data_IF_478218653117
#
_entry.id   IF_478218653117
#
_cell.length_a   1.000
_cell.length_b   1.000
_cell.length_c   1.000
_cell.angle_alpha   90.00
_cell.angle_beta   90.00
_cell.angle_gamma   90.00
#
_symmetry.space_group_name_H-M   'P 1'
#
loop_
_entity.id
_entity.type
_entity.pdbx_description
1 polymer ?
#
# COMPACT_ATOMS: atom_id res chain seq x y z
N UNK A 1 -0.18 15.13 -11.74
CA UNK A 1 -0.06 13.96 -12.57
C UNK A 1 0.87 12.82 -12.33
N UNK A 2 1.71 12.34 -10.74
CA UNK A 2 2.39 11.90 -10.99
C UNK A 2 2.40 10.31 -10.25
N UNK A 3 1.10 10.13 -9.34
CA UNK A 3 1.34 9.23 -8.52
C UNK A 3 0.13 8.00 -8.94
N UNK A 4 -0.41 8.05 -10.15
CA UNK A 4 -1.22 6.92 -11.07
C UNK A 4 -0.96 5.93 -11.55
N UNK A 5 0.46 5.53 -11.69
CA UNK A 5 1.07 4.68 -12.36
C UNK A 5 1.25 3.44 -11.38
N UNK A 6 1.47 4.11 -10.10
CA UNK A 6 2.32 2.45 -9.14
C UNK A 6 1.03 2.03 -8.81
N UNK A 7 -0.05 2.69 -8.58
CA UNK A 7 -1.51 2.72 -8.02
C UNK A 7 -2.26 2.06 -8.96
N UNK A 8 -2.18 1.97 -10.48
CA UNK A 8 -3.30 1.45 -11.36
C UNK A 8 -2.32 0.18 -11.35
N UNK A 9 -0.94 0.18 -11.44
CA UNK A 9 -0.42 -0.99 -12.05
C UNK A 9 -0.80 -2.90 -11.55
N UNK A 10 -1.17 -3.32 -12.93
CA UNK A 10 -2.06 -4.44 -12.28
C UNK A 10 -0.88 -5.86 -11.70
N UNK A 11 -0.42 -5.99 -10.77
CA UNK A 11 0.86 -6.20 -9.63
C UNK A 11 0.02 -6.37 -8.65
N UNK A 12 0.43 -7.24 -7.63
CA UNK A 12 0.06 -7.19 -6.06
C UNK A 12 1.27 -6.62 -5.41
N UNK A 13 0.30 -5.59 -4.56
CA UNK A 13 1.47 -4.75 -3.64
C UNK A 13 1.54 -5.07 -2.50
N UNK A 14 2.45 -5.14 -1.74
CA UNK A 14 2.80 -4.92 0.08
C UNK A 14 3.15 -4.04 0.19
N UNK A 15 2.39 -3.42 1.38
CA UNK A 15 3.13 -2.49 2.28
C UNK A 15 2.96 -2.63 3.75
N UNK A 16 4.25 -2.30 4.34
CA UNK A 16 4.27 -2.86 5.76
C UNK A 16 4.50 -1.42 6.77
N UNK A 17 3.37 -1.29 7.75
CA UNK A 17 3.79 0.14 8.37
C UNK A 17 4.27 -0.76 9.73
N UNK A 18 4.91 -0.17 10.36
CA UNK A 18 5.66 -0.34 11.24
C UNK A 18 5.57 0.29 12.45
N UNK A 19 5.22 0.23 13.28
CA UNK A 19 4.66 1.88 14.99
C UNK A 19 6.32 1.96 15.48
N UNK A 20 6.27 3.35 15.39
CA UNK A 20 7.47 4.22 16.44
C UNK A 20 6.57 4.19 17.23
N UNK A 21 5.62 4.83 17.48
CA UNK A 21 4.57 5.42 19.02
C UNK A 21 3.89 4.16 18.96
N UNK A 22 3.58 3.95 20.47
CA UNK A 22 1.96 3.68 20.30
C UNK A 22 0.56 4.56 19.70
N UNK A 23 -0.06 3.43 19.19
CA UNK A 23 -1.38 4.02 18.35
C UNK A 23 -2.56 3.16 18.87
N UNK A 24 -4.19 3.81 19.20
CA UNK A 24 -5.17 2.67 19.09
C UNK A 24 -5.36 2.05 17.41
N UNK A 25 -5.91 1.38 17.16
CA UNK A 25 -6.55 0.95 15.52
C UNK A 25 -8.02 1.81 15.10
N UNK A 26 -8.50 2.29 16.03
CA UNK A 26 -9.18 3.48 15.80
C UNK A 26 -8.29 4.56 15.35
N UNK A 27 -7.71 4.80 16.04
CA UNK A 27 -6.80 6.10 15.33
C UNK A 27 -6.08 5.80 14.14
N UNK A 28 -5.74 4.59 14.08
CA UNK A 28 -4.57 5.04 12.72
C UNK A 28 -5.83 4.55 11.72
N UNK A 29 -6.46 3.72 11.86
CA UNK A 29 -7.80 3.82 10.53
C UNK A 29 -8.44 4.92 10.06
N UNK A 30 -8.77 5.80 11.81
CA UNK A 30 -9.90 6.79 11.61
C UNK A 30 -8.56 7.62 10.19
N UNK A 31 -7.62 7.96 10.80
CA UNK A 31 -6.58 9.01 9.56
C UNK A 31 -6.26 8.39 8.17
N UNK A 32 -5.79 7.14 8.25
CA UNK A 32 -5.54 6.33 7.06
C UNK A 32 -6.86 5.94 6.34
N UNK A 33 -7.89 6.00 6.91
CA UNK A 33 -9.00 6.05 5.92
C UNK A 33 -9.76 7.26 5.59
N UNK A 34 -9.86 8.32 6.17
CA UNK A 34 -10.36 9.36 5.76
C UNK A 34 -9.46 10.13 4.92
N UNK A 35 -7.79 9.75 4.58
CA UNK A 35 -6.83 9.93 3.71
C UNK A 35 -7.26 9.16 2.58
N UNK A 36 -7.63 8.17 2.45
CA UNK A 36 -7.85 7.41 1.46
C UNK A 36 -9.25 7.88 0.86
N UNK A 37 -10.44 8.02 1.48
CA UNK A 37 -11.28 8.10 1.13
C UNK A 37 -11.18 9.91 0.09
N UNK A 38 -10.76 10.87 0.83
CA UNK A 38 -9.91 11.88 -0.48
C UNK A 38 -9.70 11.98 -1.02
N UNK A 39 -8.31 11.18 -1.06
CA UNK A 39 -7.65 10.72 -2.10
C UNK A 39 -8.54 10.13 -3.28
N UNK A 40 -9.32 9.19 -3.44
CA UNK A 40 -10.27 8.20 -4.28
C UNK A 40 -11.30 9.24 -4.42
N UNK A 41 -11.84 10.35 -3.94
CA UNK A 41 -12.65 11.01 -4.03
C UNK A 41 -12.39 12.12 -4.98
N UNK A 42 -10.75 12.68 -4.82
CA UNK A 42 -9.97 13.39 -6.18
C UNK A 42 -9.95 13.07 -7.16
N UNK A 43 -10.31 11.05 -7.27
CA UNK A 43 -10.07 10.83 -8.67
C UNK A 43 -11.17 10.11 -9.12
N UNK A 44 -12.10 10.38 -8.94
CA UNK A 44 -13.54 10.31 -8.72
C UNK A 44 -13.48 8.40 -9.09
N UNK A 45 -13.34 8.41 -7.58
CA UNK A 45 -13.69 6.63 -7.88
C UNK A 45 -13.62 6.30 -6.46
N UNK A 46 -14.65 6.69 -5.85
CA UNK A 46 -15.37 6.92 -4.82
C UNK A 46 -16.66 6.44 -5.09
N UNK A 47 -17.36 5.21 -4.60
CA UNK A 47 -18.32 5.00 -4.12
C UNK A 47 -19.21 4.11 -3.37
N UNK A 48 -20.13 3.41 -3.26
CA UNK A 48 -20.73 2.83 -2.07
C UNK A 48 -19.77 1.99 -1.75
N UNK A 49 -19.15 0.94 -2.79
CA UNK A 49 -18.43 -0.25 -2.73
C UNK A 49 -17.35 0.18 -2.26
N UNK A 50 -16.96 1.45 -2.02
CA UNK A 50 -15.25 1.94 -1.42
C UNK A 50 -16.21 2.66 -0.23
N UNK A 51 -17.21 3.16 0.23
CA UNK A 51 -17.75 3.39 1.43
C UNK A 51 -18.26 2.08 2.41
N UNK A 52 -18.49 1.18 1.87
CA UNK A 52 -18.96 -0.08 2.44
C UNK A 52 -17.43 -0.68 2.62
N UNK A 53 -16.08 -0.23 2.06
CA UNK A 53 -14.89 -1.17 2.69
C UNK A 53 -14.05 -0.47 3.48
N UNK A 54 -14.64 1.03 3.81
CA UNK A 54 -13.93 1.61 4.54
C UNK A 54 -14.52 1.65 6.04
N UNK A 55 -15.38 1.05 5.90
CA UNK A 55 -16.77 0.52 7.21
C UNK A 55 -15.88 -0.30 7.67
N UNK A 56 -15.86 -2.03 7.12
CA UNK A 56 -15.11 -2.78 7.35
C UNK A 56 -14.01 -2.64 7.68
N UNK A 57 -13.25 -1.89 7.29
CA UNK A 57 -11.71 -1.40 7.36
C UNK A 57 -11.53 -1.11 8.49
N UNK A 58 -12.90 0.14 8.89
CA UNK A 58 -12.67 0.66 10.64
C UNK A 58 -12.81 -0.34 11.54
N UNK A 59 -13.68 -1.04 11.17
CA UNK A 59 -14.34 -2.04 12.04
C UNK A 59 -13.13 -2.91 13.00
N UNK A 60 -12.82 -3.53 11.42
CA UNK A 60 -11.49 -4.61 11.73
C UNK A 60 -10.99 -3.92 13.10
N UNK A 61 -9.98 -2.46 12.52
CA UNK A 61 -8.97 -2.06 13.29
C UNK A 61 -9.90 -1.63 14.72
N UNK A 62 -10.86 -1.76 15.26
CA UNK A 62 -12.04 -0.60 16.38
C UNK A 62 -11.07 -1.67 17.36
N UNK A 63 -10.76 -2.98 17.65
CA UNK A 63 -9.96 -3.58 18.38
C UNK A 63 -8.75 -3.92 18.44
N UNK A 64 -8.13 -3.14 17.68
CA UNK A 64 -6.51 -3.72 17.20
C UNK A 64 -6.17 -2.44 18.22
N UNK A 65 -4.67 -2.89 18.96
CA UNK A 65 -3.51 -2.22 19.67
C UNK A 65 -2.75 -2.15 18.70
N UNK A 66 -1.71 -0.96 18.10
CA UNK A 66 -0.92 -0.79 18.14
C UNK A 66 0.54 -0.34 18.32
N UNK A 67 0.79 -1.22 19.88
CA UNK A 67 2.58 -1.14 20.43
C UNK A 67 3.22 -0.57 19.00
N UNK A 68 4.54 -0.16 20.13
CA UNK A 68 5.50 0.63 19.40
C UNK A 68 6.53 -0.84 18.90
N UNK A 69 7.06 -1.23 17.68
CA UNK A 69 7.46 -2.51 17.13
C UNK A 69 6.65 -3.05 16.30
N UNK A 70 5.01 -3.13 16.94
CA UNK A 70 4.23 -3.52 15.99
C UNK A 70 4.42 -3.59 14.47
N UNK A 71 3.50 -4.37 13.75
CA UNK A 71 3.39 -3.80 11.91
C UNK A 71 2.36 -4.38 11.93
N UNK A 72 1.65 -3.67 10.50
CA UNK A 72 0.51 -3.85 9.96
C UNK A 72 1.25 -4.12 8.71
N UNK A 73 0.19 -4.91 8.11
CA UNK A 73 0.89 -5.54 6.62
C UNK A 73 -0.42 -5.35 5.69
N UNK A 74 0.04 -4.67 4.75
CA UNK A 74 -1.56 -3.93 4.07
C UNK A 74 -0.86 -5.05 2.18
N UNK A 75 -1.56 -6.13 2.05
CA UNK A 75 -1.58 -6.52 0.48
C UNK A 75 -2.53 -6.27 0.06
N UNK A 76 -2.38 -5.79 -1.10
CA UNK A 76 -3.83 -5.59 -2.31
C UNK A 76 -3.35 -6.64 -3.51
N UNK A 77 -3.98 -7.54 -3.57
CA UNK A 77 -4.29 -8.48 -4.49
C UNK A 77 -5.69 -8.02 -5.78
N UNK A 78 -6.19 -9.39 -6.25
CA UNK A 78 -7.36 -9.11 -6.89
C UNK A 78 -8.70 -9.53 -6.23
N UNK A 79 -8.47 -10.12 -5.08
CA UNK A 79 -9.42 -10.48 -4.16
C UNK A 79 -9.24 -9.04 -3.29
N UNK A 80 -8.85 -8.11 -3.30
CA UNK A 80 -8.87 -6.74 -2.54
C UNK A 80 -7.49 -6.16 -1.54
N UNK A 81 -8.04 -5.42 -0.07
CA UNK A 81 -7.42 -5.81 0.67
C UNK A 81 -6.96 -6.73 1.55
N UNK A 82 -5.81 -7.09 1.78
CA UNK A 82 -5.33 -8.44 2.69
C UNK A 82 -4.80 -7.25 4.20
N UNK A 83 -5.38 -7.45 5.28
CA UNK A 83 -5.00 -7.10 6.39
C UNK A 83 -4.14 -8.20 7.53
N UNK A 84 -2.93 -7.53 7.93
CA UNK A 84 -2.90 -8.69 9.02
C UNK A 84 -1.57 -7.83 9.68
N UNK A 85 -1.66 -8.13 11.26
CA UNK A 85 -0.90 -7.75 12.41
C UNK A 85 0.51 -8.29 12.86
N UNK A 86 1.61 -8.21 12.90
CA UNK A 86 2.51 -8.97 13.75
C UNK A 86 2.79 -7.89 14.53
N UNK A 87 3.19 -8.49 16.14
CA UNK A 87 3.95 -8.35 17.35
C UNK A 87 5.56 -8.13 16.92
N UNK A 88 5.70 -9.33 16.86
CA UNK A 88 7.51 -9.57 16.48
C UNK A 88 8.01 -9.11 14.64
N UNK A 89 7.34 -8.39 14.05
CA UNK A 89 7.52 -8.06 12.75
C UNK A 89 8.15 -8.92 11.48
N UNK A 90 7.75 -10.58 12.09
CA UNK A 90 7.26 -11.71 10.99
C UNK A 90 6.54 -11.35 10.19
N UNK A 91 6.79 -11.61 9.16
CA UNK A 91 5.51 -11.76 8.09
C UNK A 91 4.29 -12.60 8.39
N UNK A 92 3.15 -12.67 8.64
CA UNK A 92 2.01 -13.42 8.76
C UNK A 92 2.19 -14.22 7.37
N UNK A 93 1.38 -15.64 7.54
CA UNK A 93 1.14 -16.31 5.89
C UNK A 93 0.28 -16.25 5.56
N UNK A 94 -0.83 -15.77 6.37
CA UNK A 94 -2.36 -15.91 5.64
C UNK A 94 -3.23 -14.42 6.22
N UNK A 95 -3.95 -14.00 5.72
CA UNK A 95 -4.10 -12.58 5.76
C UNK A 95 -5.54 -13.00 7.16
N UNK A 96 -5.05 -11.59 7.98
CA UNK A 96 -6.30 -11.81 9.28
C UNK A 96 -7.77 -11.36 8.69
N UNK A 97 -7.88 -10.26 7.86
CA UNK A 97 -8.98 -9.75 7.16
C UNK A 97 -8.90 -9.67 5.88
N UNK A 98 -9.75 -10.05 4.93
CA UNK A 98 -9.94 -9.80 3.62
C UNK A 98 -10.91 -8.61 3.35
N UNK A 99 -10.61 -7.27 3.12
CA UNK A 99 -11.86 -6.03 2.86
C UNK A 99 -11.58 -6.32 0.90
N UNK A 100 -12.84 -6.87 0.72
CA UNK A 100 -13.02 -7.51 -0.78
C UNK A 100 -13.18 -5.73 -1.66
N UNK A 101 -12.16 -5.13 -1.42
CA UNK A 101 -12.42 -4.36 -2.67
C UNK A 101 -10.72 -3.42 -2.97
N UNK A 102 -10.33 -3.83 -4.10
CA UNK A 102 -8.89 -3.86 -4.49
C UNK A 102 -9.01 -1.73 -4.79
N UNK A 103 -10.10 -1.20 -4.70
CA UNK A 103 -9.59 0.02 -5.44
C UNK A 103 -9.44 0.48 -4.20
N UNK A 104 -10.20 0.27 -3.13
CA UNK A 104 -9.82 0.56 -1.63
C UNK A 104 -8.46 0.24 -0.84
N UNK A 105 -7.99 -0.88 -1.35
CA UNK A 105 -7.13 -1.05 -0.69
C UNK A 105 -5.84 -1.06 -1.46
N UNK A 106 -5.51 -0.28 -3.07
CA UNK A 106 -4.94 0.39 -3.99
C UNK A 106 -4.74 1.97 -3.25
N UNK A 107 -6.41 2.64 -3.25
CA UNK A 107 -7.01 3.46 -2.10
C UNK A 107 -4.95 3.71 -1.26
N UNK A 108 -5.38 3.01 -0.19
CA UNK A 108 -4.66 3.03 0.97
C UNK A 108 -2.97 2.87 0.70
N UNK A 109 -2.86 2.28 0.38
CA UNK A 109 -1.15 2.14 0.03
C UNK A 109 -0.84 2.68 -1.69
N UNK A 110 -1.71 3.63 -2.05
CA UNK A 110 -1.32 4.85 -3.07
C UNK A 110 -1.13 5.92 -1.71
N UNK A 111 -2.01 5.95 -1.11
CA UNK A 111 -1.71 7.44 0.06
C UNK A 111 -0.43 7.47 0.18
N UNK A 112 0.59 6.49 0.85
CA UNK A 112 1.38 6.39 1.33
C UNK A 112 2.92 6.77 0.66
N UNK A 113 2.74 6.81 -0.99
CA UNK A 113 3.53 7.50 -2.09
C UNK A 113 2.87 8.23 -2.71
N UNK A 114 2.11 8.92 -2.24
CA UNK A 114 1.54 9.97 -3.19
C UNK A 114 1.79 11.70 -2.67
N UNK A 115 2.09 12.44 -3.61
CA UNK A 115 2.65 13.44 -3.37
C UNK A 115 2.14 14.35 -1.95
N UNK A 116 1.03 13.87 -1.78
CA UNK A 116 0.65 14.43 -0.27
C UNK A 116 0.54 13.83 0.51
N UNK A 117 1.30 12.46 0.62
CA UNK A 117 1.61 11.29 1.51
C UNK A 117 1.78 11.55 2.40
N UNK A 118 1.88 11.02 3.54
CA UNK A 118 2.52 10.99 5.10
C UNK A 118 4.23 10.86 5.28
N UNK A 119 4.50 10.07 4.42
CA UNK A 119 6.15 9.50 4.26
C UNK A 119 6.68 9.97 3.10
N UNK A 120 7.35 11.45 2.58
CA UNK A 120 8.00 11.89 1.84
C UNK A 120 9.45 11.07 1.20
N UNK A 121 10.05 10.54 2.59
CA UNK A 121 10.94 10.06 2.44
C UNK A 121 11.19 8.30 1.12
N UNK A 122 9.64 7.90 2.12
CA UNK A 122 9.24 6.72 1.35
C UNK A 122 8.96 6.45 -0.06
N UNK A 123 8.33 7.94 -0.55
CA UNK A 123 7.89 8.22 -1.49
C UNK A 123 9.44 8.59 -2.65
N UNK A 124 10.64 9.24 -2.12
CA UNK A 124 11.88 9.42 -2.72
C UNK A 124 12.43 8.00 -2.81
N UNK A 125 12.72 7.24 -1.87
CA UNK A 125 13.38 5.83 -2.15
C UNK A 125 12.82 5.12 -3.10
N UNK A 126 11.48 4.96 -2.98
CA UNK A 126 10.41 4.19 -3.93
C UNK A 126 11.26 4.56 -5.59
N UNK A 127 11.29 5.80 -5.53
CA UNK A 127 11.32 6.48 -7.22
C UNK A 127 12.70 6.15 -7.19
N UNK A 128 13.75 6.20 -6.40
CA UNK A 128 14.91 6.06 -6.63
C UNK A 128 15.66 4.43 -6.89
N UNK A 129 14.78 3.74 -6.15
CA UNK A 129 14.99 2.45 -6.23
C UNK A 129 14.58 1.89 -7.59
N UNK A 130 13.25 2.20 -7.85
CA UNK A 130 12.60 1.91 -9.41
C UNK A 130 13.01 2.62 -10.48
N UNK A 131 13.94 3.98 -10.53
CA UNK A 131 14.82 4.29 -11.36
C UNK A 131 16.22 3.35 -11.91
N UNK A 132 16.21 3.24 -10.67
CA UNK A 132 17.74 2.16 -10.87
C UNK A 132 17.49 0.23 -11.34
N UNK A 133 16.36 0.19 -10.91
CA UNK A 133 15.61 -0.91 -11.23
C UNK A 133 15.76 -1.35 -12.84
N UNK A 134 15.16 -0.14 -12.96
CA UNK A 134 14.80 -0.35 -14.70
C UNK A 134 15.90 0.01 -15.20
N UNK A 135 17.03 0.77 -15.12
CA UNK A 135 18.09 0.99 -15.92
C UNK A 135 18.97 -0.02 -16.03
N UNK A 136 18.94 -0.98 -14.88
CA UNK A 136 19.59 -2.18 -14.83
C UNK A 136 18.89 -3.30 -15.73
N UNK A 137 17.57 -3.12 -16.31
CA UNK A 137 16.89 -4.11 -16.93
C UNK A 137 17.36 -3.70 -18.21
N UNK A 138 17.38 -2.60 -18.63
CA UNK A 138 17.58 -2.25 -20.29
C UNK A 138 18.84 -2.70 -20.36
N UNK A 139 19.86 -2.15 -19.41
CA UNK A 139 21.54 -2.76 -19.94
C UNK A 139 21.48 -3.95 -19.87
N UNK A 140 20.98 -5.04 -19.27
CA UNK A 140 20.97 -6.54 -18.79
C UNK A 140 20.36 -7.24 -20.57
N UNK A 141 19.54 -6.07 -20.66
CA UNK A 141 18.74 -6.64 -22.35
C UNK A 141 19.39 -5.97 -23.42
N UNK A 142 20.34 -4.77 -23.18
CA UNK A 142 21.22 -4.53 -24.58
C UNK A 142 22.33 -5.42 -23.98
N UNK A 143 22.66 -5.94 -23.31
CA UNK A 143 23.56 -6.76 -23.58
C UNK A 143 23.91 -8.46 -23.88
N UNK A 144 22.30 -8.74 -24.16
CA UNK A 144 21.88 -9.91 -24.10
C UNK A 144 21.75 -9.88 -26.21
N UNK A 145 21.28 -8.48 -26.19
CA UNK A 145 20.81 -8.31 -27.73
C UNK A 145 22.77 -8.54 -28.24
N UNK A 146 23.65 -7.82 -27.93
CA UNK A 146 24.86 -8.00 -28.52
C UNK A 146 25.19 -8.87 -28.82
N UNK A 147 25.13 -9.94 -27.28
CA UNK A 147 25.80 -11.56 -27.68
C UNK A 147 25.39 -12.51 -28.26
N UNK A 148 23.91 -11.93 -28.63
CA UNK A 148 23.20 -13.23 -29.36
C UNK A 148 22.95 -12.79 -30.81
N UNK A 149 24.26 -11.47 -31.51
CA UNK A 149 24.35 -11.27 -32.71
C UNK A 149 25.88 -12.01 -33.62
N UNK A 150 26.24 -12.81 -32.84
CA UNK A 150 27.20 -13.68 -33.27
C UNK A 150 27.60 -15.31 -34.13
#
# INVERSE_FOLDING_TARGET
>A
MGSGLVWSAPVDKLARVTMLLPLTGEDYAGKSGDTTEMSLKEVNKWGEAEELALKEYREFFKQKTCPPGSTIFFAVTKSGLEISQSFDSSIPKKAEYVVKNPVFGAGLVGTMLSVKGVSPHTRAKFGENMSTLLKNKIKDSSEVVANGAS
#
